data_IF_330814109815
#
_entry.id   IF_330814109815
#
_cell.length_a   1.000
_cell.length_b   1.000
_cell.length_c   1.000
_cell.angle_alpha   90.00
_cell.angle_beta   90.00
_cell.angle_gamma   90.00
#
_symmetry.space_group_name_H-M   'P 1'
#
loop_
_entity.id
_entity.type
_entity.pdbx_description
1 polymer ?
#
# COMPACT_ATOMS: atom_id res chain seq x y z
N UNK A 1 -5.99 1.31 -29.32
CA UNK A 1 -5.10 1.81 -28.06
C UNK A 1 -5.34 0.47 -26.91
N UNK A 2 -4.58 -0.52 -27.59
CA UNK A 2 -4.36 -1.66 -25.81
C UNK A 2 -4.57 -0.64 -24.73
N UNK A 3 -5.55 -1.42 -24.28
CA UNK A 3 -6.21 -1.13 -22.86
C UNK A 3 -5.17 -2.56 -21.86
N UNK A 4 -4.36 -2.63 -21.23
CA UNK A 4 -4.17 -3.79 -20.36
C UNK A 4 -4.65 -3.84 -18.64
N UNK A 5 -5.88 -4.92 -18.60
CA UNK A 5 -6.47 -4.92 -17.54
C UNK A 5 -5.32 -5.58 -16.87
N UNK A 6 -4.83 -5.12 -15.78
CA UNK A 6 -3.70 -5.65 -14.54
C UNK A 6 -4.97 -6.10 -13.06
N UNK A 7 -5.04 -7.71 -13.47
CA UNK A 7 -5.86 -7.79 -12.16
C UNK A 7 -4.87 -9.06 -11.07
N UNK A 8 -4.56 -7.68 -10.18
CA UNK A 8 -3.52 -8.53 -9.22
C UNK A 8 -4.38 -8.92 -7.58
N UNK A 9 -4.10 -10.35 -7.20
CA UNK A 9 -4.38 -10.87 -6.07
C UNK A 9 -3.60 -10.50 -4.63
N UNK A 10 -4.27 -9.70 -4.20
CA UNK A 10 -3.37 -9.11 -3.09
C UNK A 10 -3.73 -10.30 -2.23
N UNK A 11 -2.48 -10.21 -1.23
CA UNK A 11 -2.27 -11.81 -0.31
C UNK A 11 -3.03 -10.99 0.71
N UNK A 12 -3.60 -12.70 1.78
CA UNK A 12 -4.87 -11.94 2.70
C UNK A 12 -4.09 -11.43 3.69
N UNK A 13 -2.95 -11.11 4.07
CA UNK A 13 -2.08 -10.42 5.11
C UNK A 13 -1.63 -9.00 4.56
N UNK A 14 -2.24 -8.80 3.51
CA UNK A 14 -1.80 -7.23 3.57
C UNK A 14 -3.18 -6.15 3.71
N UNK A 15 -2.48 -5.46 4.44
CA UNK A 15 -3.13 -4.51 5.25
C UNK A 15 -4.09 -3.04 4.17
N UNK A 16 -3.71 -3.14 3.05
CA UNK A 16 -4.54 -2.83 2.29
C UNK A 16 -5.81 -3.08 1.36
N UNK A 17 -5.72 -4.64 1.68
CA UNK A 17 -6.88 -5.41 1.19
C UNK A 17 -7.91 -4.89 2.13
N UNK A 18 -8.02 -5.14 3.67
CA UNK A 18 -8.71 -4.65 4.63
C UNK A 18 -9.00 -3.15 4.85
N UNK A 19 -8.17 -2.37 4.40
CA UNK A 19 -8.76 -0.92 4.44
C UNK A 19 -9.57 -0.89 2.97
N UNK A 20 -9.41 -1.27 1.76
CA UNK A 20 -10.19 -1.55 0.90
C UNK A 20 -11.54 -1.85 0.83
N UNK A 21 -11.67 -2.92 1.78
CA UNK A 21 -12.85 -3.61 2.54
C UNK A 21 -13.48 -2.80 3.75
N UNK A 22 -12.96 -2.09 4.30
CA UNK A 22 -13.49 -1.37 5.08
C UNK A 22 -13.80 0.24 4.66
N UNK A 23 -13.35 0.15 3.42
CA UNK A 23 -13.67 1.81 3.16
C UNK A 23 -14.24 1.65 1.72
N UNK A 24 -15.25 0.75 1.48
CA UNK A 24 -15.83 0.26 0.18
C UNK A 24 -15.97 1.45 -0.93
N UNK A 25 -16.59 2.68 -0.25
CA UNK A 25 -16.78 4.05 -1.05
C UNK A 25 -15.17 5.06 -1.20
N UNK A 26 -14.15 4.46 -0.61
CA UNK A 26 -12.85 5.16 -0.94
C UNK A 26 -12.06 4.61 -1.81
N UNK A 27 -10.96 5.21 -3.03
CA UNK A 27 -10.70 4.59 -3.97
C UNK A 27 -8.83 4.72 -3.54
N UNK A 28 -8.17 3.93 -3.36
CA UNK A 28 -6.95 3.20 -3.16
C UNK A 28 -6.32 3.30 -4.22
N UNK A 29 -5.40 4.53 -4.84
CA UNK A 29 -4.47 4.09 -6.02
C UNK A 29 -2.83 4.31 -5.66
N UNK A 30 -2.13 3.16 -5.75
CA UNK A 30 -0.82 2.84 -5.76
C UNK A 30 -0.30 3.80 -6.99
N UNK A 31 0.22 4.74 -6.44
CA UNK A 31 1.19 5.38 -7.37
C UNK A 31 2.69 5.08 -8.12
N UNK A 32 3.23 4.64 -6.64
CA UNK A 32 4.55 3.93 -7.08
C UNK A 32 4.73 3.30 -6.15
N UNK A 33 5.91 1.75 -5.74
CA UNK A 33 6.01 1.66 -4.73
C UNK A 33 7.20 0.81 -5.11
N UNK A 34 8.29 1.43 -3.77
CA UNK A 34 10.16 1.38 -3.48
C UNK A 34 9.73 0.06 -2.63
N UNK A 35 10.50 -1.46 -2.61
CA UNK A 35 10.91 -2.06 -2.24
C UNK A 35 12.42 -1.88 -1.58
N UNK A 36 13.15 -1.48 -0.40
CA UNK A 36 14.38 -1.79 -0.06
C UNK A 36 14.65 -2.80 1.32
N UNK A 37 16.08 -3.00 1.25
CA UNK A 37 16.09 -4.06 1.80
C UNK A 37 15.64 -3.86 4.14
N UNK A 38 15.82 -2.49 4.36
CA UNK A 38 15.38 -2.15 5.47
C UNK A 38 14.23 -1.64 5.53
N UNK A 39 13.09 -0.56 4.49
CA UNK A 39 12.29 -0.33 4.37
C UNK A 39 11.50 -0.62 3.10
N UNK A 40 10.32 -0.60 3.49
CA UNK A 40 9.76 -0.53 1.74
C UNK A 40 8.56 1.25 1.66
N UNK A 41 8.95 1.81 0.44
CA UNK A 41 7.83 3.30 0.52
C UNK A 41 7.04 3.12 -0.33
N UNK A 42 5.81 3.10 0.21
CA UNK A 42 4.55 3.40 -1.38
C UNK A 42 4.23 4.91 -1.34
N UNK A 43 3.60 5.43 -2.55
CA UNK A 43 2.98 6.31 -2.17
C UNK A 43 1.60 6.05 -2.90
N UNK A 44 0.29 6.60 -1.89
CA UNK A 44 -1.04 6.24 -2.48
C UNK A 44 -1.56 7.71 -2.79
N UNK A 45 -2.38 7.39 -3.43
CA UNK A 45 -3.08 8.23 -3.73
C UNK A 45 -4.83 7.61 -3.56
N UNK A 46 -5.52 8.75 -2.30
CA UNK A 46 -7.03 8.08 -1.54
C UNK A 46 -8.10 9.35 -2.10
N UNK A 47 -8.98 9.20 -2.67
CA UNK A 47 -9.74 9.97 -2.56
C UNK A 47 -11.20 9.47 -1.72
N UNK A 48 -11.27 10.42 -0.42
CA UNK A 48 -12.30 9.90 0.45
C UNK A 48 -13.11 11.01 0.96
N UNK A 49 -14.56 11.00 1.80
CA UNK A 49 -14.40 12.29 2.61
C UNK A 49 -14.36 11.81 4.40
N UNK A 50 -13.30 10.77 4.33
CA UNK A 50 -13.31 10.12 5.96
C UNK A 50 -11.66 9.91 5.92
N UNK A 51 -10.75 10.46 5.18
CA UNK A 51 -9.09 11.04 5.35
C UNK A 51 -8.49 10.71 6.42
N UNK A 52 -9.12 11.60 7.57
CA UNK A 52 -8.52 11.08 8.77
C UNK A 52 -8.35 9.72 9.47
N UNK A 53 -9.58 9.19 9.33
CA UNK A 53 -9.96 8.12 10.00
C UNK A 53 -9.14 6.57 9.37
N UNK A 54 -8.91 7.17 8.11
CA UNK A 54 -8.45 6.25 7.10
C UNK A 54 -6.66 6.19 7.49
N UNK A 55 -6.12 7.50 7.44
CA UNK A 55 -4.75 7.70 7.68
C UNK A 55 -5.07 7.16 9.01
N UNK A 56 -5.52 7.48 10.30
CA UNK A 56 -5.47 6.86 11.43
C UNK A 56 -5.42 4.81 11.69
N UNK A 57 -6.10 4.27 10.48
CA UNK A 57 -6.04 3.34 10.64
C UNK A 57 -4.50 2.61 10.02
N UNK A 58 -4.25 3.39 8.82
CA UNK A 58 -2.84 2.96 8.36
C UNK A 58 -2.18 3.03 9.37
N UNK A 59 -2.34 4.66 10.23
CA UNK A 59 -1.03 4.43 10.91
C UNK A 59 -0.87 3.37 11.80
N UNK A 60 -1.85 2.47 12.29
CA UNK A 60 -2.43 1.57 13.25
C UNK A 60 -1.67 0.32 12.90
N UNK A 61 -1.19 0.59 11.39
CA UNK A 61 -0.81 -1.32 11.27
C UNK A 61 0.66 -1.65 11.91
N UNK A 62 0.40 -2.67 11.86
CA UNK A 62 2.08 -3.04 12.68
C UNK A 62 2.92 -2.72 11.80
N UNK A 63 2.65 -3.28 10.74
CA UNK A 63 4.43 -2.92 9.35
C UNK A 63 4.14 -1.31 9.02
N UNK A 64 3.37 -0.76 9.17
CA UNK A 64 3.14 0.84 8.92
C UNK A 64 4.81 1.67 9.83
N UNK A 65 5.72 2.19 9.36
CA UNK A 65 6.41 2.84 10.30
C UNK A 65 6.40 4.39 10.33
N UNK A 66 5.74 5.00 9.11
CA UNK A 66 5.24 6.24 8.89
C UNK A 66 4.56 6.53 8.21
N UNK A 67 3.57 7.92 8.01
CA UNK A 67 2.64 8.20 7.34
C UNK A 67 2.64 9.61 6.76
N UNK A 68 3.40 10.36 5.78
CA UNK A 68 2.48 11.39 5.30
C UNK A 68 2.30 11.88 4.54
N UNK A 69 1.33 12.77 5.02
CA UNK A 69 0.61 13.45 4.32
C UNK A 69 1.51 14.41 3.29
N UNK A 70 1.36 14.27 1.77
CA UNK A 70 2.09 14.73 0.76
C UNK A 70 1.28 16.23 0.52
N UNK A 71 0.04 16.02 -0.32
CA UNK A 71 -0.96 16.68 -0.58
C UNK A 71 -2.31 16.48 -0.08
N UNK A 72 -3.06 17.49 -0.14
CA UNK A 72 -4.47 17.00 -0.30
C UNK A 72 -5.10 18.22 -0.85
N UNK A 73 -6.14 17.69 -1.62
CA UNK A 73 -7.15 18.91 -2.22
C UNK A 73 -8.64 18.51 -2.52
N UNK A 74 -9.24 18.65 -1.88
CA UNK A 74 -10.73 17.93 -1.66
C UNK A 74 -11.07 17.13 -1.01
N UNK A 75 -11.36 16.07 -1.80
CA UNK A 75 -11.44 14.43 -1.33
C UNK A 75 -10.65 13.96 -1.69
N UNK A 76 -9.38 14.15 -2.14
CA UNK A 76 -7.96 13.32 -3.09
C UNK A 76 -6.96 13.66 -2.25
N UNK A 77 -6.15 12.87 -1.53
CA UNK A 77 -4.91 13.21 -0.90
C UNK A 77 -3.76 12.48 -1.47
N UNK A 78 -2.70 12.94 -1.13
CA UNK A 78 -1.40 11.71 -1.93
C UNK A 78 -0.52 11.84 -0.25
N UNK A 79 -0.18 10.67 -0.32
CA UNK A 79 0.05 10.10 1.33
C UNK A 79 1.60 9.36 0.84
N UNK A 80 2.31 9.54 1.10
CA UNK A 80 3.50 8.14 1.79
C UNK A 80 3.25 7.67 2.59
N UNK A 81 3.82 6.38 2.50
CA UNK A 81 3.39 5.07 3.62
C UNK A 81 4.72 4.25 3.88
N UNK A 82 5.23 4.67 4.63
CA UNK A 82 6.84 3.87 5.22
C UNK A 82 6.09 2.47 5.91
N UNK A 83 6.65 1.41 4.91
CA UNK A 83 6.72 -0.10 5.91
C UNK A 83 7.87 -0.34 6.14
N UNK A 84 8.45 -1.40 7.54
CA UNK A 84 8.84 -2.12 7.37
C UNK A 84 9.51 -2.81 6.13
N UNK A 85 10.44 -3.29 5.87
CA UNK A 85 10.43 -4.06 4.77
C UNK A 85 10.09 -5.72 5.05
N UNK A 86 9.42 -6.34 4.68
CA UNK A 86 9.16 -7.46 4.58
C UNK A 86 10.32 -8.32 4.78
N UNK A 87 10.71 -8.65 6.01
CA UNK A 87 12.21 -9.64 6.32
C UNK A 87 12.00 -11.13 5.18
N UNK A 88 13.30 -10.93 4.28
CA UNK A 88 12.79 -11.95 3.58
C UNK A 88 12.51 -13.50 4.69
N UNK A 89 11.15 -14.12 4.33
CA UNK A 89 10.83 -15.24 4.82
C UNK A 89 10.17 -15.68 3.43
N UNK A 90 10.25 -15.53 2.16
CA UNK A 90 10.25 -16.10 0.99
C UNK A 90 11.62 -16.45 0.35
N UNK A 91 12.21 -17.53 0.98
CA UNK A 91 13.24 -18.29 0.29
C UNK A 91 13.14 -18.74 -0.91
N UNK A 92 13.63 -17.22 -1.71
CA UNK A 92 14.00 -17.86 -3.04
C UNK A 92 14.64 -18.90 -3.46
N UNK A 93 14.32 -19.91 -3.57
CA UNK A 93 14.71 -21.52 -3.63
C UNK A 93 15.25 -21.62 -5.03
N UNK A 94 16.95 -21.32 -5.14
CA UNK A 94 17.50 -21.22 -6.52
C UNK A 94 17.07 -22.73 -6.90
N UNK A 95 17.02 -22.57 -8.68
CA UNK A 95 17.01 -23.57 -9.05
C UNK A 95 18.26 -24.42 -8.89
N UNK A 96 18.15 -25.68 -8.44
CA UNK A 96 19.57 -26.25 -8.59
C UNK A 96 19.40 -26.91 -9.70
N UNK A 97 20.73 -26.58 -10.52
CA UNK A 97 21.74 -27.50 -11.76
C UNK A 97 21.07 -28.81 -11.80
N UNK A 98 20.49 -29.65 -12.99
CA UNK A 98 20.66 -30.37 -13.52
C UNK A 98 21.23 -30.16 -15.12
#
# INVERSE_FOLDING_TARGET
>A
MPRAQLSISLPSDVWIRDLSTSYDATTFEVVTALAGEDAGIALLRIESTDLLDILADVRGQPDVVDVDLLWKRERTALVQVETTSPSSKSALRKPTDC
#
